data_IF_014631062194
#
_entry.id   IF_014631062194
#
_cell.length_a   1.000
_cell.length_b   1.000
_cell.length_c   1.000
_cell.angle_alpha   90.00
_cell.angle_beta   90.00
_cell.angle_gamma   90.00
#
_symmetry.space_group_name_H-M   'P 1'
#
loop_
_entity.id
_entity.type
_entity.pdbx_description
1 polymer ?
#
# COMPACT_ATOMS: atom_id res chain seq x y z
N UNK A 1 -3.82 0.09 17.23
CA UNK A 1 -2.18 -0.04 17.78
C UNK A 1 -1.67 1.16 17.43
N UNK A 2 -0.47 0.88 17.97
CA UNK A 2 0.51 2.36 18.15
C UNK A 2 1.24 2.01 16.87
N UNK A 3 1.48 1.01 16.30
CA UNK A 3 1.32 1.55 14.56
C UNK A 3 0.74 2.19 14.06
N UNK A 4 -0.30 2.29 14.49
CA UNK A 4 -0.85 2.70 13.31
C UNK A 4 -1.29 4.48 13.93
N UNK A 5 -1.25 4.46 15.09
CA UNK A 5 -0.46 6.11 15.73
C UNK A 5 0.63 6.51 15.06
N UNK A 6 1.91 6.04 14.81
CA UNK A 6 2.76 6.45 14.38
C UNK A 6 2.93 6.48 13.18
N UNK A 7 2.13 5.53 12.62
CA UNK A 7 2.29 5.92 10.64
C UNK A 7 1.39 6.45 10.70
N UNK A 8 0.08 6.92 11.05
CA UNK A 8 -0.79 7.91 10.98
C UNK A 8 0.14 9.05 11.03
N UNK A 9 0.63 9.11 12.50
CA UNK A 9 1.83 10.53 12.93
C UNK A 9 2.36 11.10 12.04
N UNK A 10 3.60 10.36 11.38
CA UNK A 10 4.32 10.26 10.13
C UNK A 10 3.43 10.65 9.43
N UNK A 11 2.65 10.49 8.39
CA UNK A 11 1.69 10.77 7.94
C UNK A 11 1.16 12.31 7.74
N UNK A 12 0.59 12.68 9.32
CA UNK A 12 0.13 13.69 9.28
C UNK A 12 1.50 14.60 9.89
N UNK A 13 2.68 14.27 10.12
CA UNK A 13 3.86 14.85 10.04
C UNK A 13 4.07 15.49 8.61
N UNK A 14 4.39 14.27 8.05
CA UNK A 14 4.39 14.53 6.24
C UNK A 14 3.70 15.29 5.48
N UNK A 15 2.13 15.48 6.17
CA UNK A 15 1.29 16.44 5.65
C UNK A 15 1.68 17.87 6.29
N UNK A 16 2.11 18.16 7.36
CA UNK A 16 2.46 19.39 8.13
C UNK A 16 3.06 20.04 7.33
N UNK A 17 4.37 19.19 7.11
CA UNK A 17 5.96 20.07 7.25
C UNK A 17 5.95 20.87 5.97
N UNK A 18 4.68 21.26 4.91
CA UNK A 18 4.89 22.17 4.12
C UNK A 18 4.84 23.31 4.00
N UNK A 19 4.57 24.15 5.24
CA UNK A 19 4.86 25.71 5.60
C UNK A 19 5.69 26.03 6.50
N UNK A 20 6.93 26.50 6.26
CA UNK A 20 8.09 27.30 7.43
C UNK A 20 6.77 27.84 8.49
N UNK A 21 7.14 27.97 9.80
CA UNK A 21 6.76 28.61 10.65
C UNK A 21 6.59 27.34 12.64
N UNK A 22 7.42 28.18 13.01
CA UNK A 22 7.51 27.40 14.29
C UNK A 22 6.29 27.72 15.15
N UNK A 23 6.42 27.01 16.67
CA UNK A 23 5.48 27.16 17.67
C UNK A 23 3.79 27.38 17.16
N UNK A 24 2.93 26.83 17.79
CA UNK A 24 1.46 26.78 17.54
C UNK A 24 0.87 25.31 17.24
N UNK A 25 1.53 24.33 17.57
CA UNK A 25 1.26 23.07 17.66
C UNK A 25 0.01 22.20 17.88
N UNK A 26 -0.85 22.61 18.92
CA UNK A 26 -1.77 21.63 18.86
C UNK A 26 -3.27 21.78 18.21
N UNK A 27 -3.66 23.64 18.29
CA UNK A 27 -4.55 23.90 17.50
C UNK A 27 -4.47 23.99 16.02
N UNK A 28 -3.40 24.32 15.60
CA UNK A 28 -2.87 24.07 14.17
C UNK A 28 -3.14 22.67 13.49
N UNK A 29 -2.86 21.87 14.50
CA UNK A 29 -2.99 20.50 13.83
C UNK A 29 -4.41 19.89 13.38
N UNK A 30 -5.68 20.35 14.78
CA UNK A 30 -6.67 20.03 14.32
C UNK A 30 -6.65 20.28 13.19
N UNK A 31 -6.63 22.00 12.89
CA UNK A 31 -7.67 22.53 11.59
C UNK A 31 -6.54 22.34 10.36
N UNK A 32 -5.60 21.66 10.67
CA UNK A 32 -4.47 21.37 9.42
C UNK A 32 -5.49 19.65 8.83
N UNK A 33 -6.28 18.99 10.04
CA UNK A 33 -6.46 17.43 9.60
C UNK A 33 -8.21 17.71 8.62
N UNK A 34 -8.70 18.76 8.82
CA UNK A 34 -9.81 19.09 7.50
C UNK A 34 -9.83 19.53 5.85
N UNK A 35 -8.89 18.81 5.40
CA UNK A 35 -8.06 19.39 4.28
C UNK A 35 -8.60 18.92 3.19
N UNK A 36 -8.58 17.46 3.13
CA UNK A 36 -8.67 16.74 2.00
C UNK A 36 -10.65 16.40 2.00
N UNK A 37 -10.99 16.58 0.35
CA UNK A 37 -12.23 16.01 0.15
C UNK A 37 -12.54 14.79 0.33
N UNK A 38 -11.53 13.77 -0.17
CA UNK A 38 -11.33 12.26 -0.44
C UNK A 38 -10.43 12.06 -0.43
N UNK A 39 -10.28 10.40 0.28
CA UNK A 39 -9.12 9.44 -0.08
C UNK A 39 -9.12 8.12 -1.30
N UNK A 40 -8.51 8.26 -1.50
CA UNK A 40 -8.00 6.85 -3.09
C UNK A 40 -6.95 6.47 -2.94
N UNK A 41 -7.18 4.96 -2.79
CA UNK A 41 -6.27 4.17 -1.91
C UNK A 41 -5.99 3.04 -3.27
N UNK A 42 -4.78 2.46 -3.41
CA UNK A 42 -3.89 1.69 -4.31
C UNK A 42 -3.65 0.76 -3.32
N UNK A 43 -3.03 -0.56 -3.95
CA UNK A 43 -2.07 -1.27 -2.94
C UNK A 43 -2.69 -2.86 -3.46
N UNK A 44 -2.19 -3.06 -1.80
CA UNK A 44 -2.39 -4.93 -2.72
C UNK A 44 -3.40 -5.24 -1.12
N UNK A 45 -3.19 -6.61 -0.47
CA UNK A 45 -3.90 -6.85 0.91
C UNK A 45 -3.44 -5.93 2.06
N UNK A 46 -2.72 -5.52 1.79
CA UNK A 46 -2.08 -4.21 2.88
C UNK A 46 -3.27 -3.20 3.46
N UNK A 47 -3.49 -2.63 1.91
CA UNK A 47 -4.78 -1.71 1.90
C UNK A 47 -6.18 -1.70 0.82
N UNK A 48 -6.60 -3.07 1.15
CA UNK A 48 -7.66 -3.68 0.81
C UNK A 48 -8.49 -3.62 1.83
N UNK A 49 -10.02 -3.71 1.14
CA UNK A 49 -11.03 -3.16 1.63
C UNK A 49 -11.78 -3.83 1.18
N UNK A 50 -11.77 -5.01 0.65
CA UNK A 50 -12.45 -5.85 0.39
C UNK A 50 -13.13 -6.15 -1.56
N UNK A 51 -12.24 -5.35 -2.07
CA UNK A 51 -12.65 -5.37 -3.80
C UNK A 51 -11.97 -7.38 -3.99
N UNK A 52 -11.52 -7.85 -3.29
CA UNK A 52 -11.26 -9.43 -3.85
C UNK A 52 -12.93 -10.50 -3.25
N UNK A 53 -13.49 -9.94 -2.27
CA UNK A 53 -14.38 -10.19 -2.26
C UNK A 53 -16.00 -10.25 -3.19
N UNK A 54 -15.51 -8.53 -3.24
CA UNK A 54 -16.98 -7.64 -3.82
C UNK A 54 -16.48 -8.08 -5.57
N UNK A 55 -15.55 -8.39 -6.01
CA UNK A 55 -15.33 -9.05 -7.35
C UNK A 55 -15.62 -10.76 -7.45
N UNK A 56 -15.44 -11.20 -6.26
CA UNK A 56 -15.91 -13.22 -6.25
C UNK A 56 -17.33 -13.25 -6.70
N UNK A 57 -17.73 -14.27 -7.90
CA UNK A 57 -18.84 -14.18 -8.40
C UNK A 57 -19.80 -15.67 -7.73
N UNK A 58 -18.64 -16.23 -7.01
CA UNK A 58 -19.73 -17.13 -6.52
C UNK A 58 -19.16 -17.76 -4.94
N UNK A 59 -20.04 -18.19 -3.83
CA UNK A 59 -19.51 -18.61 -3.04
C UNK A 59 -18.82 -19.88 -2.32
N UNK A 60 -18.30 -20.18 -3.69
CA UNK A 60 -16.94 -20.87 -3.54
C UNK A 60 -15.51 -20.66 -3.41
N UNK A 61 -15.98 -19.40 -4.35
CA UNK A 61 -14.20 -18.67 -3.94
C UNK A 61 -14.23 -17.55 -3.14
N UNK A 62 -15.15 -17.43 -2.78
CA UNK A 62 -15.32 -16.36 -1.39
C UNK A 62 -14.88 -17.66 0.27
N UNK A 63 -15.38 -18.62 0.39
CA UNK A 63 -14.84 -19.71 1.09
C UNK A 63 -13.75 -20.10 1.36
N UNK A 64 -12.81 -20.04 -0.20
CA UNK A 64 -11.27 -20.37 -0.20
C UNK A 64 -10.72 -19.20 0.50
N UNK A 65 -11.21 -18.17 0.53
CA UNK A 65 -10.17 -17.40 0.94
C UNK A 65 -10.17 -17.09 2.47
N UNK A 66 -8.93 -16.90 3.43
CA UNK A 66 -9.09 -16.93 4.58
C UNK A 66 -9.63 -15.96 5.16
N UNK A 67 -9.28 -14.86 4.35
CA UNK A 67 -9.50 -13.41 4.70
C UNK A 67 -11.31 -13.40 4.94
N UNK A 68 -12.20 -14.20 4.86
CA UNK A 68 -13.70 -14.22 4.53
C UNK A 68 -13.91 -15.28 6.08
N UNK A 69 -13.07 -15.61 6.94
CA UNK A 69 -13.36 -16.79 7.94
C UNK A 69 -12.42 -16.02 9.41
N UNK A 70 -12.54 -16.39 10.59
CA UNK A 70 -12.02 -16.23 11.39
C UNK A 70 -10.60 -16.29 11.76
N UNK A 71 -9.82 -15.88 12.31
CA UNK A 71 -9.71 -14.57 12.78
C UNK A 71 -9.75 -13.51 12.28
N UNK A 72 -10.20 -13.12 11.16
CA UNK A 72 -10.40 -12.06 10.09
C UNK A 72 -11.71 -11.34 10.89
N UNK A 73 -11.58 -9.78 10.79
CA UNK A 73 -12.28 -9.01 11.65
C UNK A 73 -12.96 -9.16 12.99
N UNK A 74 -12.42 -9.90 13.73
CA UNK A 74 -12.64 -10.47 15.00
C UNK A 74 -12.25 -9.42 15.89
N UNK A 75 -11.27 -8.21 16.34
CA UNK A 75 -11.42 -7.39 16.86
C UNK A 75 -11.90 -5.92 16.52
N UNK A 76 -12.12 -6.23 15.06
CA UNK A 76 -12.87 -5.02 14.68
C UNK A 76 -13.86 -4.95 13.35
N UNK A 77 -15.10 -4.61 13.32
CA UNK A 77 -16.58 -5.38 12.29
C UNK A 77 -16.62 -6.65 13.31
N UNK A 78 -16.45 -6.98 14.42
CA UNK A 78 -17.12 -8.33 14.76
C UNK A 78 -17.31 -9.59 13.98
N UNK A 79 -16.66 -9.94 13.14
CA UNK A 79 -17.04 -10.71 11.91
C UNK A 79 -16.10 -10.37 10.72
N UNK A 80 -15.55 -11.42 9.79
CA UNK A 80 -14.59 -11.17 8.49
C UNK A 80 -15.31 -10.26 7.97
N UNK A 81 -14.43 -9.52 7.51
CA UNK A 81 -14.73 -7.88 6.46
C UNK A 81 -14.20 -8.19 5.09
N UNK A 82 -13.56 -8.94 4.40
CA UNK A 82 -12.95 -9.31 3.40
C UNK A 82 -11.58 -8.67 3.70
N UNK A 83 -10.73 -8.34 4.70
CA UNK A 83 -10.24 -7.80 4.99
C UNK A 83 -8.60 -8.63 5.47
N UNK A 84 -7.13 -8.37 4.70
CA UNK A 84 -6.17 -9.30 5.48
C UNK A 84 -5.70 -8.93 6.56
N UNK A 85 -6.37 -8.83 7.65
CA UNK A 85 -6.40 -8.42 8.98
C UNK A 85 -7.18 -8.50 10.23
N UNK A 86 -7.72 -8.84 11.38
CA UNK A 86 -8.48 -8.66 11.97
C UNK A 86 -8.95 -7.64 12.78
N UNK A 87 -9.51 -6.70 11.86
CA UNK A 87 -9.73 -5.39 11.83
C UNK A 87 -9.76 -4.42 10.84
N UNK A 88 -9.09 -3.18 11.15
CA UNK A 88 -9.17 -2.16 10.24
C UNK A 88 -7.48 -2.17 9.91
N UNK A 89 -7.62 -2.23 8.43
CA UNK A 89 -5.89 -2.13 7.52
C UNK A 89 -5.75 -0.54 7.63
N UNK A 90 -4.54 0.03 7.96
CA UNK A 90 -4.30 1.15 7.88
C UNK A 90 -4.85 2.23 7.16
N UNK A 91 -5.11 2.18 6.05
CA UNK A 91 -5.92 3.25 5.35
C UNK A 91 -7.27 4.03 5.75
N UNK A 92 -7.83 3.15 6.71
CA UNK A 92 -9.65 2.81 7.73
C UNK A 92 -8.81 4.17 8.77
N UNK A 93 -7.56 3.90 9.52
CA UNK A 93 -6.93 4.93 10.64
C UNK A 93 -6.83 5.93 9.88
N UNK A 94 -6.10 5.81 8.92
CA UNK A 94 -5.62 7.45 7.99
C UNK A 94 -6.88 8.56 7.86
N UNK A 95 -7.82 7.19 7.39
CA UNK A 95 -9.02 7.95 7.04
C UNK A 95 -9.90 8.47 7.96
N UNK A 96 -10.03 7.89 9.51
CA UNK A 96 -10.55 8.32 10.36
C UNK A 96 -9.75 9.48 10.75
N UNK A 97 -8.58 9.32 10.83
CA UNK A 97 -7.58 10.78 11.40
C UNK A 97 -7.89 11.84 10.67
N UNK A 98 -8.19 12.06 9.55
CA UNK A 98 -8.80 12.90 8.35
C UNK A 98 -10.23 13.36 8.69
N UNK A 99 -10.99 12.79 9.05
CA UNK A 99 -12.22 12.84 9.39
C UNK A 99 -13.28 12.21 8.29
N UNK A 100 -12.42 11.49 7.51
CA UNK A 100 -12.90 11.10 6.54
C UNK A 100 -13.83 9.12 6.50
N UNK A 101 -14.70 9.41 5.51
CA UNK A 101 -15.81 8.23 6.12
C UNK A 101 -14.40 6.75 5.47
N UNK A 102 -14.76 5.52 6.40
CA UNK A 102 -13.61 4.60 5.38
C UNK A 102 -13.70 4.30 3.77
N UNK A 103 -13.04 3.84 3.74
CA UNK A 103 -12.78 4.01 2.20
C UNK A 103 -14.03 2.36 1.23
N UNK A 104 -15.02 2.62 0.68
CA UNK A 104 -15.56 1.12 -0.02
C UNK A 104 -14.60 0.48 -1.03
N UNK A 105 -14.82 -0.73 -1.15
CA UNK A 105 -13.59 -1.09 -2.44
C UNK A 105 -14.50 -0.78 -3.56
N UNK A 106 -13.61 -0.52 -4.47
CA UNK A 106 -14.38 0.11 -6.10
C UNK A 106 -15.04 -1.27 -6.36
N UNK A 107 -14.85 -2.47 -6.17
CA UNK A 107 -15.85 -3.69 -7.18
C UNK A 107 -17.31 -3.76 -6.51
N UNK A 108 -17.74 -3.09 -5.16
CA UNK A 108 -18.89 -2.65 -4.44
C UNK A 108 -19.97 -2.80 -5.69
N UNK A 109 -21.11 -2.56 -5.37
CA UNK A 109 -22.25 -2.11 -5.91
C UNK A 109 -22.72 -1.41 -5.44
N UNK A 110 -23.63 -0.28 -5.87
CA UNK A 110 -24.55 0.44 -5.25
C UNK A 110 -23.53 1.68 -3.91
N UNK A 111 -21.96 2.32 -4.11
CA UNK A 111 -21.77 2.58 -3.19
C UNK A 111 -21.30 4.18 -3.45
N UNK A 112 -21.44 5.06 -2.79
CA UNK A 112 -21.24 6.19 -3.13
C UNK A 112 -19.40 6.46 -3.04
N UNK A 113 -18.86 6.58 -4.34
CA UNK A 113 -17.53 7.00 -4.26
C UNK A 113 -16.76 8.38 -3.94
N UNK A 114 -17.79 9.35 -4.07
CA UNK A 114 -17.52 10.91 -4.20
C UNK A 114 -16.50 11.31 -3.01
N UNK A 115 -16.30 10.70 -1.70
CA UNK A 115 -15.40 10.41 -0.65
C UNK A 115 -13.99 9.71 -0.67
N UNK A 116 -14.52 8.60 -1.84
CA UNK A 116 -13.20 8.01 -1.34
C UNK A 116 -13.30 6.56 -2.25
N UNK A 117 -12.57 5.84 -2.34
CA UNK A 117 -12.52 4.41 -2.67
C UNK A 117 -11.25 3.91 -2.73
N UNK A 118 -11.46 2.43 -2.41
CA UNK A 118 -10.16 1.76 -2.36
C UNK A 118 -10.08 0.64 -3.79
N UNK A 119 -8.95 0.87 -4.72
CA UNK A 119 -9.11 0.40 -5.96
C UNK A 119 -7.59 -1.27 -5.13
N UNK A 120 -7.35 -1.08 -4.39
CA UNK A 120 -6.57 -1.77 -3.59
C UNK A 120 -6.95 -3.40 -3.47
N UNK A 121 -6.02 -4.35 -3.75
CA UNK A 121 -6.77 -5.98 -3.98
C UNK A 121 -5.69 -6.57 -3.72
N UNK A 122 -6.10 -7.41 -2.85
CA UNK A 122 -4.56 -8.64 -2.75
C UNK A 122 -4.11 -8.79 -3.67
N UNK A 123 -2.97 -9.36 -3.41
CA UNK A 123 -1.95 -9.71 -4.31
C UNK A 123 -1.44 -8.90 -5.70
N UNK A 124 -2.21 -7.59 -5.69
CA UNK A 124 -1.54 -6.36 -6.19
C UNK A 124 -0.46 -6.28 -6.60
N UNK A 125 0.17 -6.27 -7.69
CA UNK A 125 1.63 -6.15 -8.20
C UNK A 125 2.20 -4.62 -8.79
N UNK A 126 3.13 -4.44 -8.79
CA UNK A 126 3.54 -2.92 -9.92
C UNK A 126 3.43 -3.51 -11.16
N UNK A 127 4.32 -4.37 -11.37
CA UNK A 127 4.44 -5.20 -12.79
C UNK A 127 2.97 -5.83 -12.97
N UNK A 128 2.24 -5.90 -14.54
CA UNK A 128 1.39 -6.38 -15.11
C UNK A 128 1.59 -7.57 -14.92
N UNK A 129 0.65 -8.62 -15.48
CA UNK A 129 0.37 -10.07 -15.24
C UNK A 129 1.56 -10.25 -16.85
N UNK A 130 1.58 -9.73 -17.62
CA UNK A 130 2.18 -9.68 -19.12
C UNK A 130 3.54 -10.30 -18.81
N UNK A 131 4.07 -9.35 -17.79
CA UNK A 131 5.62 -9.44 -17.01
C UNK A 131 5.82 -10.95 -16.51
N UNK A 132 5.25 -10.99 -16.10
CA UNK A 132 5.53 -12.39 -15.24
C UNK A 132 5.31 -14.14 -16.37
N UNK A 133 4.03 -13.72 -17.29
CA UNK A 133 3.95 -14.22 -18.36
C UNK A 133 5.32 -14.13 -19.14
N UNK A 134 5.82 -13.74 -19.58
CA UNK A 134 7.51 -13.81 -19.64
C UNK A 134 8.34 -14.61 -19.27
N UNK A 135 8.10 -14.85 -18.00
CA UNK A 135 9.01 -15.44 -17.20
C UNK A 135 8.43 -16.66 -16.75
N UNK A 136 7.52 -16.94 -17.68
CA UNK A 136 7.40 -18.33 -17.55
C UNK A 136 5.96 -18.66 -16.57
N UNK A 137 5.53 -17.70 -15.75
CA UNK A 137 3.93 -17.75 -15.16
C UNK A 137 2.58 -17.93 -16.14
N UNK A 138 2.11 -19.02 -16.87
CA UNK A 138 0.85 -19.58 -16.83
C UNK A 138 -0.13 -19.20 -16.92
N UNK A 139 -0.91 -18.50 -15.54
CA UNK A 139 -1.80 -17.65 -15.00
C UNK A 139 -1.43 -16.95 -13.61
N UNK A 140 -2.25 -16.28 -13.66
CA UNK A 140 -1.60 -14.75 -12.53
C UNK A 140 -2.17 -15.62 -11.21
N UNK A 141 -0.96 -15.52 -11.00
CA UNK A 141 -0.98 -16.31 -9.09
C UNK A 141 -1.46 -15.99 -8.31
N UNK A 142 -2.52 -14.79 -8.56
CA UNK A 142 -3.42 -14.62 -7.17
C UNK A 142 -4.52 -13.91 -8.30
N UNK A 143 -4.15 -12.73 -8.42
CA UNK A 143 -5.12 -12.52 -9.87
C UNK A 143 -4.75 -11.31 -10.53
N UNK A 144 -5.31 -10.29 -11.53
CA UNK A 144 -5.12 -9.40 -12.46
C UNK A 144 -5.26 -7.98 -11.79
N UNK A 145 -4.91 -7.56 -10.57
CA UNK A 145 -4.94 -6.43 -9.99
C UNK A 145 -3.53 -5.86 -9.63
N UNK A 146 -2.86 -5.95 -10.81
CA UNK A 146 -1.25 -4.73 -11.10
C UNK A 146 -1.98 -3.29 -10.58
N UNK A 147 -0.56 -2.55 -10.86
CA UNK A 147 -0.87 -1.24 -10.55
C UNK A 147 -1.62 -0.55 -11.89
N UNK A 148 -1.61 -0.69 -12.86
CA UNK A 148 -2.01 -0.46 -13.89
C UNK A 148 -3.91 -0.55 -14.01
N UNK A 149 -3.68 -1.90 -13.56
CA UNK A 149 -5.34 -2.21 -13.79
C UNK A 149 -6.02 -1.23 -12.64
N UNK A 150 -5.63 -1.35 -11.42
CA UNK A 150 -5.95 -0.51 -10.29
C UNK A 150 -5.88 0.88 -10.95
N UNK A 151 -5.34 1.41 -11.67
CA UNK A 151 -5.31 3.09 -12.18
C UNK A 151 -6.45 3.03 -13.36
N UNK A 152 -6.70 1.93 -13.92
CA UNK A 152 -7.84 1.90 -14.69
C UNK A 152 -9.13 1.77 -14.37
N UNK A 153 -8.98 0.54 -13.35
CA UNK A 153 -10.23 1.07 -12.59
C UNK A 153 -10.31 2.46 -12.05
N UNK A 154 -10.12 3.01 -11.26
CA UNK A 154 -9.95 4.45 -10.84
C UNK A 154 -10.47 5.45 -12.27
N UNK A 155 -10.08 5.67 -13.36
CA UNK A 155 -10.10 6.24 -14.51
C UNK A 155 -11.75 6.15 -14.36
N UNK A 156 -12.01 4.76 -14.71
CA UNK A 156 -13.87 4.06 -15.15
C UNK A 156 -14.87 4.61 -13.53
N UNK A 157 -14.28 5.04 -12.46
CA UNK A 157 -15.06 5.82 -11.96
C UNK A 157 -15.06 7.01 -11.55
N UNK A 158 -14.20 7.72 -12.18
CA UNK A 158 -13.55 9.27 -12.34
C UNK A 158 -15.09 9.91 -12.62
N UNK A 159 -15.79 9.13 -13.98
CA UNK A 159 -16.75 10.15 -13.93
C UNK A 159 -18.22 10.50 -12.80
N UNK A 160 -18.31 9.28 -12.37
CA UNK A 160 -19.44 8.77 -10.95
C UNK A 160 -18.41 10.00 -9.53
N UNK A 161 -17.15 9.86 -10.03
CA UNK A 161 -16.80 10.62 -8.57
C UNK A 161 -17.04 11.85 -8.85
N UNK A 162 -16.67 13.10 -10.07
CA UNK A 162 -16.59 13.96 -9.72
C UNK A 162 -16.74 14.62 -11.43
N UNK A 163 -17.26 13.86 -12.16
CA UNK A 163 -17.74 14.30 -13.26
C UNK A 163 -16.81 14.70 -14.71
N UNK A 164 -16.22 15.98 -15.21
CA UNK A 164 -15.34 15.73 -16.85
C UNK A 164 -14.47 16.03 -15.77
N UNK A 165 -13.53 16.02 -16.76
CA UNK A 165 -12.00 15.61 -16.65
C UNK A 165 -11.83 16.94 -15.60
N UNK A 166 -12.22 17.93 -16.52
CA UNK A 166 -11.72 19.42 -15.62
C UNK A 166 -12.48 19.68 -14.21
N UNK A 167 -12.93 18.80 -14.03
CA UNK A 167 -14.17 18.90 -12.79
C UNK A 167 -13.22 18.04 -11.73
N UNK A 168 -12.74 16.99 -12.43
CA UNK A 168 -12.12 15.69 -11.58
C UNK A 168 -10.48 16.87 -11.52
N UNK A 169 -9.72 17.28 -12.44
CA UNK A 169 -8.83 18.01 -11.62
C UNK A 169 -9.05 18.67 -10.72
N UNK A 170 -9.96 20.10 -10.76
CA UNK A 170 -10.28 20.60 -9.47
C UNK A 170 -10.71 19.73 -8.29
N UNK A 171 -11.13 18.31 -8.11
CA UNK A 171 -11.80 17.87 -6.95
C UNK A 171 -10.49 17.40 -6.72
N UNK A 172 -9.53 16.78 -7.36
CA UNK A 172 -8.76 14.99 -7.24
C UNK A 172 -7.43 16.48 -6.29
N UNK A 173 -7.07 17.01 -7.31
CA UNK A 173 -5.96 18.13 -6.61
C UNK A 173 -6.48 18.16 -4.76
N UNK A 174 -7.41 18.17 -4.23
CA UNK A 174 -8.04 18.33 -2.94
C UNK A 174 -8.33 17.17 -2.31
N UNK A 175 -7.78 15.73 -2.60
CA UNK A 175 -7.98 14.51 -2.57
C UNK A 175 -6.59 13.87 -2.19
N UNK A 176 -6.63 12.95 -0.95
CA UNK A 176 -5.36 12.56 -0.78
C UNK A 176 -4.95 10.62 -1.51
N UNK A 177 -3.97 10.85 -2.23
CA UNK A 177 -3.98 9.33 -2.94
C UNK A 177 -2.78 8.47 -1.99
N UNK A 178 -3.03 7.21 -1.52
CA UNK A 178 -2.52 6.36 -1.08
C UNK A 178 -2.14 5.45 -1.86
N UNK A 179 -0.73 5.62 -2.28
CA UNK A 179 -0.20 4.73 -3.42
C UNK A 179 0.81 3.69 -3.24
N UNK A 180 0.57 2.28 -2.56
CA UNK A 180 1.38 1.39 -2.11
C UNK A 180 0.80 0.59 -1.16
N UNK A 181 1.40 -0.49 -0.94
CA UNK A 181 2.73 -0.65 -0.76
C UNK A 181 2.89 -1.63 -2.09
N UNK A 182 3.48 -1.63 -3.25
CA UNK A 182 3.62 -2.00 -4.08
C UNK A 182 4.85 -2.91 -4.44
N UNK A 183 5.15 -3.89 -4.58
CA UNK A 183 6.43 -4.17 -4.70
C UNK A 183 6.61 -6.17 -4.16
N UNK A 184 6.00 -5.69 -3.14
CA UNK A 184 5.97 -7.59 -2.09
C UNK A 184 5.59 -8.12 -2.74
N UNK A 185 4.09 -8.39 -3.45
CA UNK A 185 3.37 -9.29 -4.41
C UNK A 185 4.93 -9.76 -5.30
N UNK A 186 5.12 -8.57 -6.19
CA UNK A 186 5.81 -8.89 -7.55
C UNK A 186 7.45 -9.86 -7.00
N UNK A 187 7.68 -9.56 -5.91
CA UNK A 187 9.16 -10.90 -5.24
C UNK A 187 7.86 -11.74 -4.68
N UNK A 188 6.96 -12.09 -3.70
CA UNK A 188 6.33 -13.24 -4.02
C UNK A 188 6.12 -13.90 -4.69
N UNK A 189 5.96 -13.57 -6.24
CA UNK A 189 5.86 -14.38 -7.07
C UNK A 189 7.31 -14.77 -7.71
N UNK A 190 8.22 -13.91 -7.57
CA UNK A 190 9.64 -14.07 -7.95
C UNK A 190 10.20 -15.73 -7.31
N UNK A 191 9.89 -15.22 -5.86
CA UNK A 191 10.31 -16.57 -4.98
C UNK A 191 9.95 -17.15 -4.04
N UNK A 192 8.50 -17.46 -4.72
CA UNK A 192 7.82 -18.80 -4.10
C UNK A 192 6.95 -19.27 -5.84
N UNK A 193 7.18 -18.88 -6.76
CA UNK A 193 6.45 -19.35 -7.47
C UNK A 193 7.96 -19.81 -9.55
N UNK A 194 8.08 -18.92 -9.04
CA UNK A 194 9.95 -18.75 -9.79
C UNK A 194 11.20 -19.30 -9.07
N UNK A 195 10.93 -20.07 -8.18
CA UNK A 195 12.09 -20.28 -7.13
C UNK A 195 13.70 -19.72 -7.08
N UNK A 196 13.35 -17.79 -7.50
CA UNK A 196 14.56 -17.18 -7.64
C UNK A 196 14.81 -16.92 -5.90
N UNK A 197 16.25 -16.77 -5.98
CA UNK A 197 16.53 -16.43 -4.55
C UNK A 197 16.95 -14.99 -4.31
N UNK A 198 16.84 -14.39 -3.17
CA UNK A 198 16.60 -12.79 -2.48
C UNK A 198 17.54 -12.05 -3.80
N UNK A 199 19.31 -12.84 -4.18
CA UNK A 199 20.27 -12.14 -4.61
C UNK A 199 19.58 -11.99 -6.58
N UNK A 200 18.66 -13.12 -7.19
CA UNK A 200 18.42 -12.82 -8.85
C UNK A 200 17.24 -12.52 -8.56
N UNK A 201 16.02 -12.37 -7.63
CA UNK A 201 15.25 -11.04 -7.23
C UNK A 201 15.56 -9.22 -8.06
N UNK A 202 16.80 -9.26 -7.36
CA UNK A 202 16.89 -7.94 -6.99
C UNK A 202 17.51 -7.64 -8.56
N UNK A 203 17.53 -8.18 -9.51
CA UNK A 203 17.71 -7.75 -10.90
C UNK A 203 16.69 -7.01 -11.38
N UNK A 204 15.41 -7.48 -10.75
CA UNK A 204 13.76 -6.77 -11.44
C UNK A 204 13.78 -5.99 -10.72
N UNK A 205 14.00 -5.63 -8.96
CA UNK A 205 13.88 -4.75 -8.65
C UNK A 205 13.90 -2.91 -9.21
N UNK A 206 15.32 -2.67 -10.14
CA UNK A 206 14.49 -1.20 -11.18
C UNK A 206 13.51 -1.30 -11.81
N UNK A 207 13.14 -2.42 -12.18
CA UNK A 207 12.25 -2.40 -13.02
C UNK A 207 10.96 -2.18 -12.36
N UNK A 208 10.58 -2.50 -11.27
CA UNK A 208 9.38 -3.08 -10.59
C UNK A 208 9.11 -1.37 -10.00
N UNK A 209 10.53 -1.32 -8.99
CA UNK A 209 10.05 0.55 -8.66
C UNK A 209 10.15 1.44 -9.84
N UNK A 210 10.64 1.61 -11.04
CA UNK A 210 10.22 2.13 -11.98
C UNK A 210 8.74 1.93 -12.38
N UNK A 211 8.35 0.86 -12.33
CA UNK A 211 6.43 1.06 -12.54
C UNK A 211 5.86 1.58 -11.99
N UNK A 212 6.48 1.55 -10.52
CA UNK A 212 5.82 2.75 -9.09
C UNK A 212 5.97 4.00 -9.33
N UNK A 213 7.02 4.62 -9.87
CA UNK A 213 7.89 5.88 -10.32
C UNK A 213 6.39 6.46 -11.58
N UNK A 214 6.55 5.31 -12.57
CA UNK A 214 5.61 5.93 -13.62
C UNK A 214 3.54 5.33 -13.08
N UNK A 215 3.74 5.15 -12.27
CA UNK A 215 1.82 4.91 -11.99
C UNK A 215 2.14 6.04 -11.10
N UNK A 216 2.65 7.06 -10.32
CA UNK A 216 2.32 8.17 -9.65
C UNK A 216 2.89 8.91 -10.43
N UNK A 217 3.25 9.11 -11.79
CA UNK A 217 3.30 10.04 -13.29
C UNK A 217 1.43 10.17 -13.65
N UNK A 218 1.54 8.98 -13.72
CA UNK A 218 -0.19 8.74 -14.12
C UNK A 218 -0.73 9.26 -13.26
N UNK A 219 -1.04 9.47 -11.95
CA UNK A 219 -1.95 9.80 -10.81
C UNK A 219 -1.70 11.30 -11.01
N UNK A 220 -0.42 11.68 -11.09
CA UNK A 220 -0.72 13.31 -11.63
C UNK A 220 -0.86 13.54 -12.50
N UNK A 221 -0.48 13.31 -13.69
CA UNK A 221 -1.64 13.18 -15.05
C UNK A 221 -3.02 13.54 -14.57
N UNK A 222 -3.52 12.49 -14.33
CA UNK A 222 -5.38 12.83 -13.90
C UNK A 222 -5.78 13.66 -12.79
N UNK A 223 -4.59 14.11 -12.23
CA UNK A 223 -5.24 15.40 -11.48
C UNK A 223 -4.83 15.31 -9.58
N UNK A 224 -3.54 14.06 -9.27
CA UNK A 224 -3.44 13.91 -8.19
C UNK A 224 -2.55 14.69 -7.53
N UNK A 225 -2.55 15.33 -6.43
CA UNK A 225 -1.42 16.74 -5.74
C UNK A 225 -1.27 16.11 -4.62
N UNK A 226 -2.04 15.43 -3.98
CA UNK A 226 -0.77 14.68 -3.07
C UNK A 226 -0.85 13.53 -2.74
N UNK A 227 0.37 12.89 -2.56
CA UNK A 227 0.49 11.17 -3.14
C UNK A 227 1.23 10.88 -2.31
N UNK A 228 0.86 9.33 -1.06
CA UNK A 228 1.75 9.35 -0.70
C UNK A 228 2.25 7.86 -1.42
N UNK A 229 3.33 7.54 -1.34
CA UNK A 229 3.68 6.07 -1.46
C UNK A 229 4.67 5.50 -0.68
N UNK A 230 3.95 4.37 0.08
CA UNK A 230 5.17 3.80 1.17
C UNK A 230 6.08 2.83 0.30
N UNK A 231 6.69 2.68 0.77
CA UNK A 231 7.80 0.95 1.06
C UNK A 231 7.42 0.10 1.63
N UNK A 232 7.95 -1.19 1.42
CA UNK A 232 7.61 -3.06 1.80
C UNK A 232 7.75 -2.75 3.04
N UNK A 233 8.07 -3.77 3.54
CA UNK A 233 8.03 -4.12 4.67
C UNK A 233 9.51 -4.96 4.92
N UNK A 234 10.00 -5.13 6.19
CA UNK A 234 11.04 -6.43 6.23
C UNK A 234 10.76 -7.41 5.96
N UNK A 235 10.86 -7.90 4.43
CA UNK A 235 10.25 -9.18 4.35
C UNK A 235 10.64 -10.60 5.02
N UNK A 236 11.89 -10.61 5.37
CA UNK A 236 12.79 -11.35 6.15
C UNK A 236 12.44 -11.62 7.58
N UNK A 237 11.32 -10.63 8.26
CA UNK A 237 10.65 -10.79 9.48
C UNK A 237 9.27 -10.99 9.45
N UNK A 238 9.08 -11.17 7.95
CA UNK A 238 7.37 -11.85 8.27
C UNK A 238 7.08 -13.29 8.29
N UNK A 239 6.32 -13.93 9.01
CA UNK A 239 6.06 -14.68 9.52
C UNK A 239 5.84 -16.04 8.41
N UNK A 240 5.70 -15.75 7.30
CA UNK A 240 5.32 -16.40 6.51
C UNK A 240 6.90 -17.25 5.79
N UNK A 241 7.93 -16.09 5.57
CA UNK A 241 9.36 -16.06 5.12
C UNK A 241 9.66 -16.92 6.05
N UNK A 242 9.91 -16.78 6.82
CA UNK A 242 10.48 -17.48 8.28
C UNK A 242 10.15 -18.63 8.52
N UNK A 243 8.53 -19.44 8.51
CA UNK A 243 8.12 -20.74 8.44
C UNK A 243 8.36 -21.31 6.76
N UNK A 244 8.71 -20.84 5.52
CA UNK A 244 8.90 -21.25 4.79
C UNK A 244 10.40 -21.67 4.31
N UNK A 245 11.29 -20.54 4.84
CA UNK A 245 13.08 -20.37 4.34
C UNK A 245 13.62 -20.09 5.65
N UNK A 246 13.13 -20.97 7.46
CA UNK A 246 13.96 -20.20 7.94
C UNK A 246 14.73 -21.86 8.05
N UNK A 247 14.01 -22.96 8.22
CA UNK A 247 14.66 -24.26 8.70
C UNK A 247 15.50 -24.77 7.47
N UNK A 248 15.56 -24.12 6.25
CA UNK A 248 16.80 -24.48 5.16
C UNK A 248 17.68 -22.89 5.66
N UNK A 249 17.80 -22.61 6.43
CA UNK A 249 18.52 -21.40 6.71
C UNK A 249 20.16 -21.69 7.89
N UNK A 250 20.96 -20.81 7.25
CA UNK A 250 21.86 -21.18 8.56
C UNK A 250 21.46 -20.16 9.56
N UNK A 251 22.50 -20.15 10.47
CA UNK A 251 22.34 -19.23 11.90
C UNK A 251 22.79 -17.62 10.97
N UNK A 252 23.77 -18.16 10.44
CA UNK A 252 24.70 -16.93 9.98
C UNK A 252 23.70 -16.09 9.00
N UNK A 253 22.57 -16.57 8.66
CA UNK A 253 21.31 -16.03 7.29
C UNK A 253 20.44 -14.83 8.45
N UNK A 254 20.44 -15.27 9.48
CA UNK A 254 19.10 -14.46 10.48
C UNK A 254 20.61 -13.09 10.97
N UNK A 255 19.34 -11.98 11.27
CA UNK A 255 20.20 -11.03 12.07
C UNK A 255 19.91 -11.08 13.58
N UNK A 256 19.88 -10.49 14.75
CA UNK A 256 19.73 -9.94 15.96
C UNK A 256 18.41 -10.11 16.52
N UNK A 257 17.55 -9.99 15.39
CA UNK A 257 15.99 -10.11 15.78
C UNK A 257 15.77 -11.23 15.17
N UNK A 258 16.38 -12.04 14.88
CA UNK A 258 15.42 -13.39 14.17
C UNK A 258 15.03 -13.13 12.51
N UNK A 259 15.14 -11.89 12.01
CA UNK A 259 15.12 -12.05 10.59
C UNK A 259 16.01 -12.27 9.50
N UNK A 260 15.56 -12.94 8.46
CA UNK A 260 16.40 -13.59 8.05
C UNK A 260 17.22 -12.78 6.57
N UNK A 261 18.10 -11.97 6.68
CA UNK A 261 19.09 -11.35 6.19
C UNK A 261 19.30 -11.18 4.68
N UNK A 262 19.42 -12.33 3.65
CA UNK A 262 18.83 -12.00 2.62
C UNK A 262 17.97 -11.54 2.02
N UNK A 263 16.42 -11.96 2.68
CA UNK A 263 15.49 -11.16 2.25
C UNK A 263 14.86 -9.88 2.32
N UNK A 264 15.64 -9.19 3.69
CA UNK A 264 15.79 -8.22 4.32
C UNK A 264 16.35 -7.51 3.34
N UNK A 265 17.93 -7.53 2.68
CA UNK A 265 18.39 -7.12 1.81
C UNK A 265 17.88 -6.72 0.55
N UNK A 266 16.78 -7.61 0.06
CA UNK A 266 15.77 -7.14 -1.45
C UNK A 266 15.13 -6.45 -1.06
N UNK A 267 14.34 -6.09 0.58
CA UNK A 267 13.45 -5.03 0.47
C UNK A 267 14.09 -3.55 0.85
N UNK A 268 15.30 -4.09 1.68
CA UNK A 268 16.25 -2.60 1.45
C UNK A 268 16.46 -2.23 0.28
N UNK A 269 17.26 -2.74 -0.75
CA UNK A 269 17.47 -2.28 -1.93
C UNK A 269 16.13 -1.51 -2.47
N UNK A 270 15.15 -2.79 -2.40
CA UNK A 270 14.23 -1.73 -3.09
C UNK A 270 13.68 -0.35 -2.76
N UNK A 271 13.44 -0.36 -1.14
CA UNK A 271 13.06 1.04 -0.87
C UNK A 271 14.06 1.64 -1.14
N UNK A 272 15.26 1.64 -1.05
CA UNK A 272 16.50 2.43 -1.16
C UNK A 272 16.34 3.44 -2.48
N UNK A 273 15.79 2.64 -3.77
CA UNK A 273 15.79 3.14 -4.80
C UNK A 273 14.30 3.40 -4.89
N UNK A 274 13.71 3.19 -4.65
CA UNK A 274 11.88 3.70 -4.47
C UNK A 274 12.13 4.99 -3.75
N UNK A 275 12.76 5.03 -2.82
CA UNK A 275 13.22 6.70 -1.93
C UNK A 275 14.20 7.49 -3.30
N UNK A 276 15.37 6.96 -3.95
CA UNK A 276 15.59 7.53 -5.27
C UNK A 276 14.40 8.44 -6.25
N UNK A 277 13.59 7.21 -6.55
CA UNK A 277 12.73 7.70 -7.29
C UNK A 277 11.23 9.06 -6.80
N UNK A 278 11.14 8.60 -5.74
CA UNK A 278 9.85 9.48 -4.94
C UNK A 278 11.13 11.01 -4.84
N UNK A 279 12.57 10.92 -4.77
CA UNK A 279 13.00 12.24 -4.81
C UNK A 279 13.14 12.90 -6.06
N UNK A 280 13.74 12.35 -6.85
CA UNK A 280 12.88 12.48 -8.41
C UNK A 280 11.90 13.00 -8.89
N UNK A 281 10.98 12.45 -8.80
CA UNK A 281 9.97 12.72 -8.69
C UNK A 281 9.27 13.95 -8.02
N UNK A 282 9.71 14.29 -6.70
CA UNK A 282 9.65 15.71 -6.21
C UNK A 282 10.56 16.70 -6.81
N UNK A 283 11.77 16.42 -6.89
CA UNK A 283 12.03 17.53 -7.90
C UNK A 283 11.09 17.92 -9.00
N UNK A 284 10.95 16.93 -9.61
CA UNK A 284 10.32 17.28 -11.22
C UNK A 284 8.91 17.82 -11.04
N UNK A 285 8.54 17.61 -9.78
CA UNK A 285 6.97 17.92 -9.79
C UNK A 285 6.55 19.27 -8.67
N UNK A 286 7.61 19.96 -8.11
CA UNK A 286 8.37 20.74 -6.78
C UNK A 286 7.06 21.70 -6.78
N UNK A 287 6.57 22.28 -7.73
CA UNK A 287 5.45 23.37 -7.79
C UNK A 287 4.33 22.99 -7.89
N UNK A 288 3.65 21.67 -8.27
CA UNK A 288 2.99 21.65 -8.38
C UNK A 288 1.93 19.93 -7.89
N UNK A 289 3.20 19.22 -7.26
CA UNK A 289 2.13 18.26 -6.53
C UNK A 289 3.26 17.49 -5.10
N UNK A 290 2.13 17.37 -3.87
CA UNK A 290 2.94 16.61 -2.37
C UNK A 290 3.48 15.37 -2.58
N UNK A 291 4.37 15.14 -3.29
CA UNK A 291 4.64 13.53 -3.04
C UNK A 291 5.26 13.14 -1.29
N UNK A 292 4.80 12.39 -0.89
CA UNK A 292 5.64 11.90 0.17
C UNK A 292 5.84 9.90 0.23
N UNK A 293 7.12 9.84 1.05
CA UNK A 293 7.80 8.62 1.13
C UNK A 293 7.29 8.22 2.65
N UNK A 294 6.17 7.19 2.95
CA UNK A 294 6.35 6.97 4.41
C UNK A 294 7.02 5.66 4.43
N UNK A 295 8.02 5.29 5.26
CA UNK A 295 8.87 4.09 5.65
C UNK A 295 8.64 3.10 6.19
N UNK A 296 7.32 2.24 5.81
CA UNK A 296 6.75 1.46 6.11
C UNK A 296 7.96 0.28 7.15
N UNK A 297 8.90 -0.03 6.20
CA UNK A 297 10.20 -0.69 6.62
C UNK A 297 10.37 -0.56 7.86
N UNK A 298 11.13 0.56 8.04
CA UNK A 298 11.35 1.21 9.35
C UNK A 298 10.46 1.14 10.75
N UNK A 299 9.27 1.62 10.35
CA UNK A 299 8.34 1.20 11.07
C UNK A 299 7.98 0.11 11.46
N UNK A 300 7.67 -0.65 10.94
CA UNK A 300 7.87 -2.10 11.38
C UNK A 300 8.92 -2.87 11.67
N UNK A 301 10.27 -2.64 11.30
CA UNK A 301 11.26 -3.38 12.17
C UNK A 301 11.60 -2.23 13.16
N UNK A 302 11.25 -1.29 13.64
CA UNK A 302 11.42 -0.95 14.83
C UNK A 302 10.33 -1.69 15.79
N UNK A 303 9.60 -1.78 15.47
CA UNK A 303 8.13 -2.74 16.11
C UNK A 303 8.85 -3.74 16.64
N UNK A 304 9.61 -4.69 15.90
CA UNK A 304 10.56 -5.68 16.32
C UNK A 304 11.80 -5.89 17.24
N UNK A 305 12.08 -4.30 17.00
CA UNK A 305 12.81 -4.28 17.79
C UNK A 305 12.85 -4.09 19.28
N UNK A 306 11.48 -3.30 19.32
CA UNK A 306 11.50 -2.36 20.99
C UNK A 306 9.31 -2.95 21.06
N UNK A 307 9.38 -4.13 21.05
CA UNK A 307 8.17 -4.37 20.79
C UNK A 307 6.93 -4.02 21.98
N UNK A 308 7.82 -3.30 23.18
CA UNK A 308 7.40 -2.74 24.48
C UNK A 308 6.86 -1.86 24.36
N UNK A 309 7.49 -0.69 23.64
CA UNK A 309 7.26 0.69 23.15
C UNK A 309 5.94 0.45 22.37
N UNK A 310 5.71 -0.29 21.66
CA UNK A 310 4.66 -0.49 20.93
C UNK A 310 3.31 -1.36 21.47
N UNK A 311 3.48 -2.20 22.87
CA UNK A 311 2.63 -2.60 23.13
C UNK A 311 1.90 -4.31 22.52
N UNK A 312 3.57 -4.67 22.11
CA UNK A 312 3.53 -5.95 21.58
C UNK A 312 4.17 -6.80 22.39
#
# INVERSE_FOLDING_TARGET
SLLVASLVIQLITAMASGGGGSSGATSSMVAALKKYNAMFTFGDSMDETGNICAASSNKTELDVLTCTHPPYGETYFGRPACRWCDGRVVVDFIAQALGLPFVPPSKAKGKDFRRGVSMAITGGTAMNFSFYKSLGIEDPVWNHGSLDTQIQWFKELMPSICGTEQSCKVYLRKSLFMFGGYGGNDYNVQLLELGLTPLQAMNYTPKIVTAIANGVEKLIALGAVHVVVPGIFPTGCLPIFLSLFGDAASETDFDGTGCLKPYNRLTEYHNSLLRKQVDALRRKHYNSTRIMYADYYGLVYQMIQEPEKFGV
#
